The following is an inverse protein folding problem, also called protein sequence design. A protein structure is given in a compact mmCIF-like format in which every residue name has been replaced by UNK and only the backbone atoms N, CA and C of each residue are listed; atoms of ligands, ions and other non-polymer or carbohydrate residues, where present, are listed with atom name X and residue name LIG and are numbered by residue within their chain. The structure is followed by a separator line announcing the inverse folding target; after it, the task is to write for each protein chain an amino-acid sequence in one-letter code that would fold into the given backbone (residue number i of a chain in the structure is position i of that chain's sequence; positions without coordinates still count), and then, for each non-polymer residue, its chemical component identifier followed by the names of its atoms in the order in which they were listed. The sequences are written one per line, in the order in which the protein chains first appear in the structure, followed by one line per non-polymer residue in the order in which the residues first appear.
data_IF_587172044290
#
_entry.id   IF_587172044290
#
_cell.length_a   1.000
_cell.length_b   1.000
_cell.length_c   1.000
_cell.angle_alpha   90.00
_cell.angle_beta   90.00
_cell.angle_gamma   90.00
#
_symmetry.space_group_name_H-M   'P 1'
#
loop_
_entity.id
_entity.type
_entity.pdbx_description
1 polymer ?
#
# COMPACT_ATOMS: atom_id res chain seq x y z
N UNK A 1 5.45 -20.02 25.46
CA UNK A 1 4.35 -19.41 26.43
C UNK A 1 3.46 -18.80 25.91
N UNK A 2 3.11 -17.93 25.28
CA UNK A 2 1.92 -17.50 24.95
C UNK A 2 0.69 -18.37 24.22
N UNK A 3 1.24 -19.41 23.31
CA UNK A 3 -0.09 -20.59 22.94
C UNK A 3 -0.73 -21.35 24.23
N UNK A 4 -0.15 -21.57 25.25
CA UNK A 4 -0.34 -22.36 26.21
C UNK A 4 -0.87 -21.75 27.73
N UNK A 5 -0.81 -20.01 26.91
CA UNK A 5 -1.22 -19.38 28.07
C UNK A 5 -2.84 -18.47 28.38
N UNK A 6 -3.17 -19.27 26.95
CA UNK A 6 -4.36 -19.34 26.60
C UNK A 6 -5.55 -20.15 27.44
N UNK A 7 -6.54 -19.84 28.32
CA UNK A 7 -7.54 -20.17 28.84
C UNK A 7 -8.05 -21.83 28.29
N UNK A 8 -8.02 -22.25 26.69
CA UNK A 8 -8.98 -22.80 26.16
C UNK A 8 -8.25 -23.92 25.84
N UNK A 9 -6.69 -24.13 26.38
CA UNK A 9 -5.69 -25.03 25.75
C UNK A 9 -5.47 -25.57 26.62
N UNK A 10 -5.18 -27.17 26.50
CA UNK A 10 -4.96 -28.12 27.33
C UNK A 10 -3.64 -28.14 27.66
N UNK A 11 -2.80 -27.96 28.57
CA UNK A 11 -1.44 -28.42 28.56
C UNK A 11 -0.94 -29.66 28.43
N UNK A 12 -0.41 -29.83 27.39
CA UNK A 12 0.51 -31.65 27.61
C UNK A 12 1.08 -31.90 28.58
N UNK A 13 1.26 -33.20 28.77
CA UNK A 13 2.09 -34.13 30.11
C UNK A 13 3.70 -33.89 29.41
N UNK A 14 3.93 -33.74 28.41
CA UNK A 14 5.43 -33.88 27.88
C UNK A 14 5.56 -32.88 26.37
N UNK A 15 6.49 -32.52 26.23
CA UNK A 15 6.87 -31.36 25.21
C UNK A 15 8.13 -31.98 25.08
N UNK A 16 8.10 -32.30 23.58
CA UNK A 16 9.81 -33.02 22.88
C UNK A 16 9.78 -32.00 21.57
N UNK A 17 10.95 -31.59 22.04
CA UNK A 17 11.83 -30.14 21.17
C UNK A 17 12.86 -30.68 20.90
N UNK A 18 13.44 -30.28 19.83
CA UNK A 18 15.20 -29.87 19.43
C UNK A 18 16.28 -29.64 20.33
N UNK A 19 17.18 -29.19 20.42
CA UNK A 19 18.06 -28.74 21.46
C UNK A 19 17.98 -27.08 21.48
N UNK A 20 17.75 -26.73 22.36
CA UNK A 20 17.29 -25.27 22.45
C UNK A 20 17.97 -24.53 23.35
N UNK A 21 18.98 -23.20 23.80
CA UNK A 21 19.90 -23.00 24.70
C UNK A 21 18.32 -22.54 25.62
N UNK A 22 18.01 -22.62 26.99
CA UNK A 22 17.31 -22.29 28.01
C UNK A 22 15.87 -23.10 27.96
N UNK A 23 15.75 -24.52 27.34
CA UNK A 23 14.95 -25.03 27.30
C UNK A 23 14.09 -25.44 28.73
N UNK A 24 14.93 -25.11 29.61
CA UNK A 24 15.10 -25.62 31.41
C UNK A 24 13.82 -24.78 31.89
N UNK A 25 13.84 -22.99 31.22
CA UNK A 25 13.27 -21.79 31.78
C UNK A 25 11.46 -22.53 30.98
N UNK A 26 11.66 -23.41 29.92
CA UNK A 26 10.01 -23.75 29.61
C UNK A 26 9.90 -24.81 30.29
N UNK A 27 10.66 -25.46 30.65
CA UNK A 27 10.09 -26.52 31.54
C UNK A 27 8.91 -26.05 32.62
N UNK A 28 10.11 -25.03 33.44
CA UNK A 28 9.46 -24.50 34.71
C UNK A 28 8.38 -23.45 34.20
N UNK A 29 8.79 -22.85 33.78
CA UNK A 29 7.36 -22.09 33.33
C UNK A 29 5.55 -22.66 32.70
N UNK A 30 5.49 -23.53 32.32
CA UNK A 30 4.85 -24.61 31.50
C UNK A 30 4.27 -25.52 33.45
N UNK A 31 5.55 -25.95 33.35
CA UNK A 31 5.32 -27.15 35.01
C UNK A 31 4.95 -28.37 33.85
N UNK A 32 5.83 -28.50 32.67
CA UNK A 32 6.24 -29.60 32.03
C UNK A 32 7.22 -30.20 31.25
N UNK A 33 6.80 -31.54 31.79
CA UNK A 33 8.11 -32.17 30.75
C UNK A 33 8.38 -31.73 29.90
N UNK A 34 10.04 -31.66 29.51
CA UNK A 34 10.70 -31.17 28.26
C UNK A 34 11.50 -32.20 28.04
N UNK A 35 12.03 -32.63 26.90
CA UNK A 35 12.55 -34.26 26.37
C UNK A 35 13.36 -33.52 24.88
N UNK A 36 14.32 -33.73 24.57
CA UNK A 36 15.33 -33.94 23.86
C UNK A 36 15.31 -35.22 23.59
N UNK A 37 14.08 -35.99 22.42
CA UNK A 37 15.12 -36.72 21.74
C UNK A 37 16.09 -36.94 20.91
N UNK A 38 16.66 -37.72 21.04
CA UNK A 38 18.12 -38.73 20.39
C UNK A 38 17.91 -39.32 19.29
N UNK A 39 16.87 -40.42 19.83
CA UNK A 39 16.59 -41.59 18.64
C UNK A 39 15.37 -41.84 18.86
N UNK A 40 14.67 -42.55 17.95
CA UNK A 40 13.09 -43.86 17.56
C UNK A 40 12.00 -42.88 17.45
N UNK A 41 11.16 -42.82 17.29
CA UNK A 41 9.67 -42.28 16.94
C UNK A 41 9.93 -40.94 17.37
N UNK A 42 10.22 -40.32 18.70
CA UNK A 42 10.22 -39.40 19.05
C UNK A 42 11.23 -38.06 18.56
N UNK A 43 12.47 -38.71 18.31
CA UNK A 43 13.57 -38.13 17.27
C UNK A 43 13.05 -37.68 15.79
N UNK A 44 11.90 -38.95 15.37
CA UNK A 44 11.71 -38.37 13.74
C UNK A 44 10.64 -37.40 14.37
N UNK A 45 9.72 -37.90 15.14
CA UNK A 45 8.85 -36.29 14.92
C UNK A 45 9.14 -34.86 15.10
N UNK A 46 10.56 -34.73 15.98
CA UNK A 46 10.72 -33.45 16.40
C UNK A 46 11.44 -33.30 15.06
N UNK A 47 12.13 -33.96 13.86
CA UNK A 47 12.62 -33.79 13.10
C UNK A 47 11.69 -33.60 11.81
N UNK A 48 10.49 -33.82 11.80
CA UNK A 48 9.81 -33.54 10.95
C UNK A 48 9.31 -32.56 11.09
N UNK A 49 9.16 -31.87 12.75
CA UNK A 49 8.33 -30.53 12.75
C UNK A 49 9.45 -29.18 12.50
N UNK A 50 10.65 -29.91 12.58
CA UNK A 50 11.97 -29.00 12.18
C UNK A 50 11.64 -28.82 11.12
N UNK A 51 11.83 -30.00 10.01
CA UNK A 51 11.85 -29.87 8.40
C UNK A 51 10.11 -28.78 8.06
N UNK A 52 9.49 -29.14 8.56
CA UNK A 52 8.11 -28.29 8.45
C UNK A 52 7.69 -26.75 9.01
N UNK A 53 8.88 -26.85 9.81
CA UNK A 53 9.13 -25.13 10.57
C UNK A 53 9.57 -24.80 9.04
N UNK A 54 11.32 -25.10 8.94
CA UNK A 54 11.91 -24.69 8.06
C UNK A 54 10.64 -24.66 6.41
N UNK A 55 10.33 -25.58 6.09
CA UNK A 55 9.71 -25.49 5.10
C UNK A 55 8.60 -24.12 4.87
N UNK A 56 8.22 -23.63 5.99
CA UNK A 56 7.12 -22.41 5.99
C UNK A 56 7.48 -21.25 6.22
N UNK A 57 9.21 -21.20 7.02
CA UNK A 57 9.95 -20.43 6.66
C UNK A 57 10.29 -19.20 5.47
N UNK A 58 10.63 -20.95 4.59
CA UNK A 58 11.52 -20.49 3.51
C UNK A 58 9.85 -19.74 2.16
N UNK A 59 8.85 -20.31 3.08
CA UNK A 59 7.51 -19.99 2.22
C UNK A 59 7.06 -18.82 2.63
N UNK A 60 7.42 -18.40 3.66
CA UNK A 60 7.31 -16.75 3.81
C UNK A 60 8.25 -15.70 3.69
N UNK A 61 9.63 -16.11 3.19
CA UNK A 61 10.71 -15.42 2.86
C UNK A 61 10.23 -15.29 1.28
N UNK A 62 9.72 -16.16 0.70
CA UNK A 62 9.37 -16.31 -0.84
C UNK A 62 8.05 -14.92 -0.93
N UNK A 63 7.26 -15.43 0.21
CA UNK A 63 5.76 -14.23 -0.38
C UNK A 63 6.23 -13.10 0.23
N UNK A 64 7.35 -12.85 1.20
CA UNK A 64 7.80 -11.47 1.50
C UNK A 64 8.52 -10.88 0.01
N UNK A 65 9.31 -11.21 -0.30
CA UNK A 65 9.65 -11.33 -1.52
C UNK A 65 8.88 -10.87 -2.45
N UNK A 66 8.15 -11.51 -2.70
CA UNK A 66 6.89 -11.52 -4.16
C UNK A 66 6.16 -9.98 -3.58
N UNK A 67 5.65 -10.00 -2.36
CA UNK A 67 4.87 -8.76 -2.12
C UNK A 67 6.35 -7.29 -2.39
N UNK A 68 7.24 -7.19 -2.02
CA UNK A 68 8.24 -6.43 -2.55
C UNK A 68 8.36 -6.17 -3.81
N UNK A 69 8.53 -7.43 -4.53
CA UNK A 69 8.51 -6.73 -6.08
C UNK A 69 6.93 -6.32 -6.80
N UNK A 70 6.07 -6.19 -5.94
CA UNK A 70 4.82 -6.04 -6.75
C UNK A 70 4.28 -4.75 -5.69
N UNK A 71 5.53 -4.04 -5.13
CA UNK A 71 4.43 -2.84 -3.90
C UNK A 71 5.81 -1.86 -4.08
N UNK A 72 7.23 -2.29 -3.65
CA UNK A 72 7.87 -1.03 -3.37
C UNK A 72 8.90 -1.30 -4.69
N UNK A 73 9.12 -2.39 -4.95
CA UNK A 73 10.49 -1.76 -6.44
C UNK A 73 10.17 -1.39 -7.24
N UNK A 74 8.55 -1.66 -8.10
CA UNK A 74 7.86 -0.53 -8.52
C UNK A 74 7.40 1.24 -8.28
N UNK A 75 7.75 1.52 -7.15
CA UNK A 75 7.93 2.64 -6.64
C UNK A 75 9.06 3.11 -6.78
N UNK A 76 10.46 2.07 -6.54
CA UNK A 76 11.61 2.57 -6.92
C UNK A 76 11.49 2.86 -8.05
N UNK A 77 10.67 1.85 -9.38
CA UNK A 77 11.20 2.27 -10.53
C UNK A 77 10.43 3.43 -10.90
N UNK A 78 9.30 4.05 -10.72
CA UNK A 78 8.77 4.89 -10.21
C UNK A 78 9.38 6.33 -10.35
N UNK A 79 9.87 6.40 -8.90
CA UNK A 79 11.26 7.04 -8.56
C UNK A 79 12.26 7.89 -9.12
N UNK A 80 12.30 6.63 -9.62
CA UNK A 80 13.90 6.89 -11.22
C UNK A 80 13.20 7.41 -12.23
N UNK A 81 12.22 6.27 -12.49
CA UNK A 81 11.44 7.28 -14.04
C UNK A 81 10.88 9.06 -13.77
N UNK A 82 10.54 9.29 -12.71
CA UNK A 82 10.10 10.75 -12.59
C UNK A 82 11.50 11.75 -11.68
N UNK A 83 12.56 10.68 -11.40
CA UNK A 83 13.72 11.27 -11.12
C UNK A 83 13.37 12.51 -9.80
N UNK A 84 12.57 11.79 -8.57
CA UNK A 84 12.27 11.73 -7.35
C UNK A 84 12.64 11.57 -6.06
N UNK A 85 12.34 11.62 -5.03
CA UNK A 85 12.54 11.27 -3.97
C UNK A 85 11.21 9.74 -4.21
N UNK A 86 11.72 8.73 -3.13
CA UNK A 86 10.79 7.79 -2.96
C UNK A 86 9.43 8.03 -2.32
N UNK A 87 8.07 7.70 -2.86
CA UNK A 87 6.85 8.23 -3.20
C UNK A 87 6.72 7.17 -1.71
N UNK A 88 6.98 7.43 -0.26
CA UNK A 88 6.31 6.56 0.23
C UNK A 88 4.66 6.21 0.48
N UNK A 89 4.18 8.00 0.66
CA UNK A 89 3.06 8.10 0.79
C UNK A 89 2.52 8.29 -0.55
N UNK A 90 1.44 7.64 -0.36
CA UNK A 90 0.54 8.96 -2.06
C UNK A 90 -0.77 8.80 -2.02
N UNK A 91 -1.32 9.57 -2.59
CA UNK A 91 -2.97 9.92 -2.69
C UNK A 91 -3.40 10.25 -3.88
N UNK A 92 -3.99 9.31 -4.18
CA UNK A 92 -5.06 9.47 -5.95
C UNK A 92 -6.04 9.70 -5.56
N UNK A 93 -6.67 10.60 -6.91
CA UNK A 93 -7.95 10.96 -6.82
C UNK A 93 -8.40 10.97 -7.90
N UNK A 94 -9.53 10.21 -7.69
CA UNK A 94 -10.71 9.81 -9.11
C UNK A 94 -11.57 10.62 -9.02
N UNK A 95 -12.03 11.86 -9.82
CA UNK A 95 -13.42 12.22 -10.21
C UNK A 95 -14.90 11.62 -10.52
N UNK A 96 -16.14 11.16 -9.57
CA UNK A 96 -16.83 10.38 -10.64
C UNK A 96 -18.32 11.23 -10.73
N UNK A 97 -18.56 11.19 -12.16
CA UNK A 97 -19.64 11.53 -12.21
C UNK A 97 -20.66 10.91 -12.67
N UNK A 98 -21.80 11.07 -11.61
CA UNK A 98 -23.22 10.31 -11.88
C UNK A 98 -24.18 10.92 -12.16
N UNK A 99 -24.65 10.70 -13.87
CA UNK A 99 -25.50 11.43 -14.21
C UNK A 99 -26.50 11.75 -13.36
N UNK A 100 -26.94 12.97 -12.84
CA UNK A 100 -28.07 13.02 -12.24
C UNK A 100 -28.21 13.43 -10.34
N UNK A 101 -27.03 13.24 -10.06
CA UNK A 101 -26.49 13.28 -8.89
C UNK A 101 -25.24 14.46 -8.45
N UNK A 102 -25.25 14.64 -7.57
CA UNK A 102 -24.27 16.24 -7.53
C UNK A 102 -22.40 15.51 -7.61
N UNK A 103 -21.56 15.61 -8.01
CA UNK A 103 -20.28 15.03 -8.63
C UNK A 103 -19.74 14.67 -7.07
N UNK A 104 -19.28 13.34 -6.94
CA UNK A 104 -18.38 12.92 -5.88
C UNK A 104 -16.57 12.92 -6.01
N UNK A 105 -15.72 12.66 -6.18
CA UNK A 105 -14.31 12.76 -5.41
C UNK A 105 -14.19 11.82 -4.60
N UNK A 106 -13.46 10.55 -5.04
CA UNK A 106 -12.74 9.78 -3.98
C UNK A 106 -11.32 10.29 -4.00
N UNK A 107 -10.53 9.98 -2.80
CA UNK A 107 -9.01 9.95 -2.60
C UNK A 107 -8.87 8.43 -1.92
N UNK A 108 -7.93 8.00 -2.52
CA UNK A 108 -7.67 7.14 -2.15
C UNK A 108 -6.13 7.00 -1.75
N UNK A 109 -5.67 6.24 -0.63
CA UNK A 109 -4.11 6.35 -0.06
C UNK A 109 -3.35 5.16 -0.18
N UNK A 110 -2.33 5.14 -0.40
CA UNK A 110 -1.30 3.80 -0.85
C UNK A 110 -0.03 4.35 0.45
N UNK A 111 0.39 3.21 0.95
CA UNK A 111 1.28 3.52 1.53
C UNK A 111 3.10 2.19 1.24
N UNK A 112 3.47 2.77 1.37
CA UNK A 112 4.70 1.89 0.56
C UNK A 112 3.84 1.02 -0.79
N UNK A 113 3.58 1.32 -1.24
CA UNK A 113 2.69 0.35 -2.50
C UNK A 113 0.95 -0.38 -1.85
N UNK A 114 1.18 -0.31 -0.58
CA UNK A 114 -0.06 -0.91 -0.38
C UNK A 114 -1.02 -0.03 0.24
N UNK A 115 -2.57 -0.20 -0.23
CA UNK A 115 -3.77 0.27 -0.12
C UNK A 115 -3.88 0.29 2.16
N UNK A 116 -4.14 2.05 2.12
CA UNK A 116 -4.43 2.64 3.68
C UNK A 116 -5.74 2.76 3.67
N UNK A 117 -6.92 1.79 3.84
CA UNK A 117 -8.23 2.52 3.63
C UNK A 117 -8.76 3.24 4.78
N UNK A 118 -8.07 3.34 5.89
CA UNK A 118 -8.80 4.47 7.05
C UNK A 118 -8.03 5.84 6.79
N UNK A 119 -7.12 6.01 5.60
CA UNK A 119 -7.12 7.09 5.18
C UNK A 119 -8.01 7.73 3.61
N UNK A 120 -8.69 6.55 3.12
CA UNK A 120 -9.57 7.08 2.38
C UNK A 120 -10.58 7.99 2.41
N UNK A 121 -10.57 9.07 1.72
CA UNK A 121 -11.44 10.33 1.77
C UNK A 121 -12.72 10.48 0.85
N UNK A 122 -13.86 10.91 0.88
CA UNK A 122 -14.76 10.84 0.21
C UNK A 122 -15.30 12.61 0.00
N UNK A 123 -15.36 13.21 -1.17
CA UNK A 123 -15.70 14.58 -1.16
C UNK A 123 -16.89 14.58 -1.82
N UNK A 124 -17.78 15.12 -1.20
CA UNK A 124 -19.50 15.66 -1.89
C UNK A 124 -18.54 16.75 -2.81
N UNK A 125 -18.33 17.16 -4.24
CA UNK A 125 -18.61 18.11 -4.88
C UNK A 125 -19.72 19.15 -4.35
N UNK A 126 -19.38 20.92 -4.32
CA UNK A 126 -20.45 21.55 -3.94
C UNK A 126 -20.87 23.19 -4.92
N UNK A 127 -19.24 23.15 -5.56
CA UNK A 127 -19.65 24.72 -6.24
C UNK A 127 -19.31 24.48 -7.71
N UNK A 128 -19.46 23.19 -8.31
CA UNK A 128 -19.26 22.84 -9.82
C UNK A 128 -20.68 22.03 -9.89
N UNK A 129 -21.44 22.36 -11.13
CA UNK A 129 -23.13 22.01 -11.19
C UNK A 129 -22.51 21.48 -12.44
N UNK A 130 -23.09 20.11 -12.88
CA UNK A 130 -22.67 19.04 -13.91
C UNK A 130 -21.43 18.85 -14.35
N UNK A 131 -21.05 18.05 -14.92
CA UNK A 131 -19.82 17.21 -15.60
C UNK A 131 -18.33 18.14 -15.97
N UNK A 132 -18.12 19.10 -15.30
CA UNK A 132 -16.79 19.64 -15.01
C UNK A 132 -15.55 19.48 -14.45
N UNK A 133 -15.31 18.32 -14.74
CA UNK A 133 -14.00 17.53 -13.91
C UNK A 133 -12.68 18.22 -13.97
N UNK A 134 -12.23 19.35 -14.51
CA UNK A 134 -11.50 20.34 -14.11
C UNK A 134 -11.80 21.09 -12.61
N UNK A 135 -12.95 21.68 -12.51
CA UNK A 135 -13.33 22.43 -11.67
C UNK A 135 -13.42 21.71 -10.26
N UNK A 136 -14.49 20.60 -10.90
CA UNK A 136 -14.26 19.14 -9.68
C UNK A 136 -12.56 18.82 -9.27
N UNK A 137 -11.54 18.57 -9.77
CA UNK A 137 -10.60 18.55 -9.13
C UNK A 137 -9.55 19.47 -8.32
N UNK A 138 -10.28 20.82 -8.73
CA UNK A 138 -9.62 22.11 -8.29
C UNK A 138 -10.32 22.08 -6.99
N UNK A 139 -11.90 21.94 -6.62
CA UNK A 139 -12.46 22.30 -5.71
C UNK A 139 -11.95 21.43 -4.69
N UNK A 140 -11.79 19.84 -5.03
CA UNK A 140 -10.95 18.66 -4.16
C UNK A 140 -9.65 19.13 -3.88
N UNK A 141 -8.94 19.23 -4.43
CA UNK A 141 -7.60 19.46 -4.41
C UNK A 141 -7.47 20.80 -3.19
N UNK A 142 -8.46 21.84 -3.59
CA UNK A 142 -8.61 23.28 -2.64
C UNK A 142 -8.23 22.59 -1.33
N UNK A 143 -9.54 21.92 -0.92
CA UNK A 143 -10.42 21.28 0.29
C UNK A 143 -8.89 20.75 1.11
N UNK A 144 -8.84 19.67 0.43
CA UNK A 144 -7.84 18.51 0.53
C UNK A 144 -6.30 19.54 0.95
N UNK A 145 -5.61 20.29 0.62
CA UNK A 145 -4.60 20.73 0.83
C UNK A 145 -4.39 22.07 1.87
N UNK A 146 -5.87 22.56 1.65
CA UNK A 146 -5.88 23.96 2.79
C UNK A 146 -6.13 23.68 4.28
N UNK A 147 -6.44 22.08 4.11
CA UNK A 147 -6.78 21.56 6.03
C UNK A 147 -5.41 20.49 5.76
N UNK A 148 -4.66 20.68 4.69
CA UNK A 148 -3.50 19.63 5.33
C UNK A 148 -2.38 20.91 5.70
N UNK A 149 -2.48 21.52 5.26
CA UNK A 149 -1.42 23.16 5.44
C UNK A 149 -2.05 23.76 6.88
N UNK A 150 -3.45 23.80 6.90
CA UNK A 150 -3.86 24.36 8.25
C UNK A 150 -3.72 23.71 9.45
N UNK A 151 -4.18 22.00 9.52
CA UNK A 151 -3.80 21.17 10.63
C UNK A 151 -2.83 20.35 10.63
N UNK A 152 -1.75 20.87 9.63
CA UNK A 152 -0.70 20.31 9.62
C UNK A 152 -0.16 18.77 9.97
N UNK A 153 -1.34 18.25 8.52
CA UNK A 153 -1.56 17.19 8.82
C UNK A 153 -0.07 16.31 7.74
N UNK A 154 -0.27 15.08 7.77
CA UNK A 154 0.54 14.30 6.97
C UNK A 154 0.74 14.41 5.65
N UNK A 155 1.69 15.53 5.15
CA UNK A 155 1.92 15.87 3.69
C UNK A 155 2.06 14.03 2.79
N UNK A 156 1.51 13.97 1.60
CA UNK A 156 1.62 12.83 0.60
C UNK A 156 3.52 12.96 0.48
N UNK A 157 4.01 12.42 -0.33
CA UNK A 157 5.46 12.55 -1.26
C UNK A 157 4.82 12.64 -3.01
N UNK A 158 3.51 12.11 -3.22
CA UNK A 158 2.82 11.89 -4.52
C UNK A 158 1.73 11.88 -4.51
N UNK A 159 0.96 12.53 -5.33
CA UNK A 159 -0.60 13.39 -5.53
C UNK A 159 -0.63 12.78 -7.05
N UNK A 160 -1.43 11.70 -7.13
CA UNK A 160 -2.03 11.11 -8.07
C UNK A 160 -3.27 11.66 -8.65
N UNK A 161 -3.49 12.25 -9.91
CA UNK A 161 -4.67 12.58 -10.62
C UNK A 161 -5.65 11.71 -11.47
N UNK A 162 -6.70 10.87 -11.57
CA UNK A 162 -7.11 10.08 -12.63
C UNK A 162 -7.44 11.15 -13.86
N UNK A 163 -6.45 11.31 -14.76
CA UNK A 163 -6.85 12.04 -15.97
C UNK A 163 -5.69 11.78 -16.77
N UNK A 164 -6.01 12.69 -17.51
CA UNK A 164 -4.58 13.00 -18.29
C UNK A 164 -4.21 14.89 -18.12
N UNK A 165 -3.86 15.15 -19.04
CA UNK A 165 -3.43 16.79 -19.32
C UNK A 165 -3.94 17.96 -18.65
N UNK A 166 -5.20 18.19 -18.88
CA UNK A 166 -6.40 19.02 -18.54
C UNK A 166 -5.72 19.10 -16.93
N UNK A 167 -6.35 17.09 -15.95
CA UNK A 167 -6.57 17.32 -14.99
C UNK A 167 -5.16 17.67 -13.72
N UNK A 168 -4.17 17.20 -14.56
CA UNK A 168 -2.74 17.30 -14.13
C UNK A 168 -2.75 19.16 -14.07
N UNK A 169 -3.06 20.11 -15.05
CA UNK A 169 -3.20 21.09 -14.95
C UNK A 169 -3.84 21.85 -14.25
N UNK A 170 -5.31 21.49 -13.97
CA UNK A 170 -5.75 21.53 -12.69
C UNK A 170 -5.01 21.70 -11.44
N UNK A 171 -4.68 20.84 -11.31
CA UNK A 171 -4.09 20.15 -9.53
C UNK A 171 -2.72 20.76 -9.95
N UNK A 172 -1.96 21.44 -10.48
CA UNK A 172 -0.72 22.03 -10.89
C UNK A 172 -1.13 23.43 -10.44
N UNK A 173 -2.21 23.83 -10.72
CA UNK A 173 -2.77 25.64 -10.71
C UNK A 173 -3.21 26.05 -8.82
N UNK A 174 -4.22 24.53 -8.23
CA UNK A 174 -4.35 24.85 -6.96
C UNK A 174 -2.75 24.60 -6.51
N UNK A 175 -1.96 23.90 -6.58
CA UNK A 175 -0.21 23.66 -5.87
C UNK A 175 0.07 24.96 -5.62
N UNK A 176 0.08 25.66 -7.07
CA UNK A 176 0.95 26.75 -7.17
C UNK A 176 -0.03 28.16 -6.07
N UNK A 177 -1.65 27.86 -6.15
CA UNK A 177 -1.99 28.76 -5.42
C UNK A 177 -1.86 28.77 -3.48
N UNK A 178 -1.58 27.42 -3.29
CA UNK A 178 -1.37 26.62 -1.61
C UNK A 178 -0.02 27.10 -1.46
N UNK A 179 1.25 27.74 -2.60
CA UNK A 179 2.69 27.27 -2.56
C UNK A 179 2.77 25.90 -2.05
N UNK A 180 2.50 24.44 -2.71
CA UNK A 180 2.78 23.46 -2.75
C UNK A 180 3.87 23.17 -3.50
N UNK A 181 5.42 22.92 -2.76
CA UNK A 181 6.53 22.66 -3.48
C UNK A 181 7.19 21.23 -3.49
N UNK A 182 7.02 20.47 -2.16
CA UNK A 182 7.44 19.34 -1.73
C UNK A 182 6.55 18.23 -1.70
N UNK A 183 5.44 18.23 -2.77
CA UNK A 183 4.57 17.18 -3.28
C UNK A 183 5.04 17.17 -4.69
N UNK A 184 5.21 15.85 -5.25
CA UNK A 184 5.29 15.68 -6.54
C UNK A 184 3.63 15.47 -7.19
N UNK A 185 3.81 16.19 -8.36
CA UNK A 185 2.01 15.81 -8.85
C UNK A 185 2.19 14.98 -10.29
N UNK A 186 1.39 14.09 -10.57
CA UNK A 186 1.17 13.27 -11.89
C UNK A 186 -0.17 12.98 -11.95
N UNK A 187 -0.03 12.58 -13.59
CA UNK A 187 -2.03 11.81 -13.81
C UNK A 187 -1.38 10.71 -14.33
N UNK A 188 -2.81 10.06 -14.04
CA UNK A 188 -2.65 8.53 -14.69
C UNK A 188 -3.64 8.57 -15.89
N UNK A 189 -3.44 8.79 -17.02
CA UNK A 189 -4.45 8.85 -18.69
C UNK A 189 -4.85 7.78 -19.04
N UNK A 190 -5.97 7.38 -19.40
CA UNK A 190 -7.00 6.08 -19.54
C UNK A 190 -6.31 6.28 -21.32
N UNK A 191 -6.77 5.28 -21.66
CA UNK A 191 -7.13 5.06 -23.08
C UNK A 191 -8.84 4.76 -23.51
N UNK A 192 -8.98 4.87 -24.95
CA UNK A 192 -10.05 4.83 -24.84
C UNK A 192 -11.10 3.67 -24.65
N UNK A 193 -10.22 2.88 -24.20
CA UNK A 193 -11.20 1.31 -23.38
C UNK A 193 -10.99 1.64 -21.92
N UNK A 194 -10.50 2.93 -21.04
CA UNK A 194 -10.49 3.10 -20.21
C UNK A 194 -9.63 2.35 -19.26
N UNK A 195 -8.77 1.99 -19.77
CA UNK A 195 -7.42 1.10 -19.37
C UNK A 195 -6.39 2.39 -18.87
N UNK A 196 -5.37 1.87 -17.95
CA UNK A 196 -3.86 2.81 -18.06
C UNK A 196 -3.42 3.06 -18.96
N UNK A 197 -2.79 4.45 -19.30
CA UNK A 197 -2.49 4.29 -20.94
C UNK A 197 -0.74 5.04 -20.71
N UNK A 198 -0.62 6.13 -20.22
CA UNK A 198 0.45 6.61 -19.96
C UNK A 198 0.23 7.25 -18.38
N UNK A 199 1.87 8.09 -17.97
CA UNK A 199 1.66 8.41 -16.80
C UNK A 199 2.22 10.22 -17.77
N UNK A 200 0.90 11.12 -16.83
CA UNK A 200 1.48 12.62 -17.24
C UNK A 200 2.43 13.39 -15.96
N UNK A 201 3.23 14.06 -16.44
CA UNK A 201 4.35 14.18 -15.21
C UNK A 201 3.99 15.22 -15.29
N UNK A 202 4.28 16.18 -14.18
CA UNK A 202 3.85 17.84 -13.51
C UNK A 202 4.51 18.86 -14.97
N UNK A 203 4.92 18.67 -15.79
CA UNK A 203 5.53 19.88 -16.37
C UNK A 203 4.47 19.09 -17.95
N UNK A 204 3.53 18.40 -18.09
CA UNK A 204 2.85 17.89 -19.05
C UNK A 204 3.30 17.06 -20.15
N UNK A 205 4.35 16.36 -19.73
CA UNK A 205 4.97 15.42 -20.82
C UNK A 205 4.55 14.13 -20.49
N UNK A 206 3.93 13.66 -21.26
CA UNK A 206 3.37 12.02 -21.16
C UNK A 206 4.44 10.71 -21.55
N UNK A 207 4.35 10.33 -20.56
CA UNK A 207 5.34 9.09 -20.04
C UNK A 207 4.37 7.69 -20.38
N UNK A 208 4.46 6.50 -21.75
CA UNK A 208 4.42 5.46 -21.93
C UNK A 208 4.97 4.30 -20.47
N UNK A 209 4.44 3.21 -20.17
CA UNK A 209 5.29 2.70 -18.99
C UNK A 209 4.77 1.14 -20.01
N UNK A 210 5.81 0.34 -20.09
CA UNK A 210 5.41 -1.25 -19.92
C UNK A 210 4.06 -2.18 -19.89
N UNK A 211 3.40 -2.32 -20.40
CA UNK A 211 1.68 -2.65 -19.64
C UNK A 211 2.38 -3.95 -19.35
N UNK A 212 3.50 -4.64 -19.12
CA UNK A 212 4.12 -5.85 -18.21
C UNK A 212 4.71 -5.43 -17.30
N UNK A 213 5.17 -4.40 -16.93
CA UNK A 213 5.86 -4.01 -15.88
C UNK A 213 5.22 -4.30 -14.89
N UNK A 214 5.65 -4.41 -13.61
CA UNK A 214 5.15 -4.70 -12.31
C UNK A 214 4.95 -3.05 -11.68
N UNK A 215 5.15 -1.74 -12.08
CA UNK A 215 4.65 -0.26 -12.31
C UNK A 215 3.46 -0.42 -13.13
N UNK A 216 3.55 -1.03 -13.80
CA UNK A 216 2.10 -0.42 -14.82
C UNK A 216 0.82 -1.28 -13.61
N UNK A 217 1.04 -2.49 -13.47
CA UNK A 217 0.31 -3.55 -12.66
C UNK A 217 -0.17 -2.64 -11.49
N UNK A 218 0.88 -2.16 -10.69
CA UNK A 218 0.74 -1.28 -9.60
C UNK A 218 -0.36 0.15 -9.90
N UNK A 219 0.14 0.50 -10.98
CA UNK A 219 -0.51 2.26 -11.36
C UNK A 219 -2.23 1.88 -11.69
N UNK A 220 -2.55 1.27 -12.41
CA UNK A 220 -3.43 0.25 -12.50
C UNK A 220 -4.49 -0.13 -11.67
N UNK A 221 -3.68 -0.94 -10.27
CA UNK A 221 -4.52 -1.22 -9.15
C UNK A 221 -4.85 0.14 -8.79
N UNK A 222 -3.90 1.27 -8.40
CA UNK A 222 -4.48 2.09 -7.72
C UNK A 222 -5.62 3.08 -8.56
N UNK A 223 -5.28 2.78 -9.84
CA UNK A 223 -6.30 3.79 -10.76
C UNK A 223 -7.77 2.73 -10.82
N UNK A 224 -7.84 1.46 -10.01
CA UNK A 224 -9.32 0.85 -9.92
C UNK A 224 -10.09 0.98 -8.90
N UNK A 225 -9.36 1.02 -7.95
CA UNK A 225 -9.69 1.52 -6.30
C UNK A 225 -10.63 2.28 -6.23
#
# INVERSE_FOLDING_TARGET
YTFYDSKDVLVPTEILTPYIEGINIISELLNVKTIIPVRGIKKKLVDLVCENAKNNLDNLAKLKLMKLSKTKEPLIELAKLLNISYPKVIELFDNSNIQGASPISAMVTYIDGIKSPKDYRKYNIKTVVGADDYHTMQEVLTRRYTRVLKDNLRKPNLVIVDGGIPQVRAAKEIFKKLDITDIYLMGLEKDDRHRTKAIVTKDLVEIEIDKHSNLFLLLEAMQDE
#
